data_IF_011915366626
#
_entry.id   IF_011915366626
#
_cell.length_a   1.000
_cell.length_b   1.000
_cell.length_c   1.000
_cell.angle_alpha   90.00
_cell.angle_beta   90.00
_cell.angle_gamma   90.00
#
_symmetry.space_group_name_H-M   'P 1'
#
loop_
_entity.id
_entity.type
_entity.pdbx_description
1 polymer ?
#
# COMPACT_ATOMS: atom_id res chain seq x y z
N UNK A 1 63.84 -54.95 1.90
CA UNK A 1 63.12 -54.26 3.21
C UNK A 1 62.12 -53.31 2.30
N UNK A 2 61.04 -53.55 2.52
CA UNK A 2 60.08 -53.70 3.71
C UNK A 2 60.07 -52.63 5.20
N UNK A 3 59.03 -51.35 5.02
CA UNK A 3 58.63 -51.29 5.92
C UNK A 3 57.16 -50.31 5.25
N UNK A 4 56.18 -50.54 5.70
CA UNK A 4 54.33 -50.08 5.23
C UNK A 4 54.82 -48.85 6.65
N UNK A 5 54.03 -47.77 6.01
CA UNK A 5 52.74 -47.19 7.03
C UNK A 5 51.46 -46.92 6.35
N UNK A 6 50.63 -47.17 7.40
CA UNK A 6 49.07 -47.19 6.66
C UNK A 6 48.92 -46.08 7.80
N UNK A 7 47.93 -45.03 6.73
CA UNK A 7 46.95 -44.24 7.39
C UNK A 7 45.99 -43.75 6.47
N UNK A 8 44.89 -43.27 6.53
CA UNK A 8 43.97 -43.56 6.84
C UNK A 8 42.31 -42.94 5.87
N UNK A 9 41.74 -43.92 5.75
CA UNK A 9 40.65 -43.57 5.59
C UNK A 9 39.64 -42.11 5.48
N UNK A 10 39.53 -41.59 4.26
CA UNK A 10 38.17 -40.65 3.99
C UNK A 10 37.32 -41.16 3.01
N UNK A 11 36.49 -41.73 3.26
CA UNK A 11 35.06 -42.19 2.65
C UNK A 11 34.65 -40.59 2.40
N UNK A 12 34.16 -40.31 0.63
CA UNK A 12 33.32 -39.36 0.14
C UNK A 12 32.05 -39.80 0.39
N UNK A 13 31.75 -39.01 1.52
CA UNK A 13 30.04 -39.10 2.08
C UNK A 13 29.70 -38.12 0.56
N UNK A 14 29.19 -38.63 -0.45
CA UNK A 14 28.40 -38.63 -1.41
C UNK A 14 26.59 -37.99 -0.94
N UNK A 15 26.68 -36.55 0.17
CA UNK A 15 25.36 -36.69 0.60
C UNK A 15 24.61 -35.97 -1.12
N UNK A 16 23.69 -37.30 -1.01
CA UNK A 16 22.63 -37.05 -2.04
C UNK A 16 21.71 -35.85 -1.44
N UNK A 17 22.25 -34.76 -2.00
CA UNK A 17 21.12 -33.31 -1.46
C UNK A 17 19.65 -34.08 -2.81
N UNK A 18 18.63 -34.17 -2.25
CA UNK A 18 17.39 -34.54 -2.38
C UNK A 18 17.22 -32.81 -2.95
N UNK A 19 17.17 -32.18 -4.05
CA UNK A 19 16.56 -31.11 -4.15
C UNK A 19 15.07 -31.53 -3.98
N UNK A 20 14.50 -30.97 -3.03
CA UNK A 20 13.18 -31.15 -2.87
C UNK A 20 12.11 -30.11 -4.29
N UNK A 21 11.99 -31.13 -5.20
CA UNK A 21 12.08 -30.48 -6.63
C UNK A 21 10.14 -29.28 -5.55
N UNK A 22 10.39 -28.42 -6.15
CA UNK A 22 8.89 -27.11 -6.21
C UNK A 22 7.99 -28.14 -6.51
N UNK A 23 6.98 -28.93 -6.13
CA UNK A 23 6.18 -29.08 -6.95
C UNK A 23 5.17 -28.20 -7.69
N UNK A 24 4.55 -28.70 -9.10
CA UNK A 24 4.14 -28.39 -9.77
C UNK A 24 3.07 -26.74 -9.31
N UNK A 25 3.26 -25.83 -9.70
CA UNK A 25 2.47 -24.82 -8.97
C UNK A 25 0.78 -25.30 -9.21
N UNK A 26 -0.05 -25.76 -8.59
CA UNK A 26 -1.44 -25.63 -8.25
C UNK A 26 -2.23 -24.81 -8.66
N UNK A 27 -2.75 -24.28 -9.60
CA UNK A 27 -3.48 -23.00 -9.99
C UNK A 27 -4.55 -23.39 -8.79
N UNK A 28 -4.52 -22.51 -7.44
CA UNK A 28 -5.51 -22.43 -6.62
C UNK A 28 -7.09 -22.08 -7.22
N UNK A 29 -7.89 -22.74 -7.23
CA UNK A 29 -9.18 -21.87 -7.56
C UNK A 29 -9.61 -20.83 -6.34
N UNK A 30 -8.92 -20.12 -7.41
CA UNK A 30 -9.67 -18.65 -6.70
C UNK A 30 -10.24 -18.42 -5.09
N UNK A 31 -9.50 -18.19 -3.84
CA UNK A 31 -10.37 -17.55 -2.94
C UNK A 31 -10.35 -15.98 -3.19
N UNK A 32 -11.05 -15.52 -4.10
CA UNK A 32 -11.61 -14.26 -4.28
C UNK A 32 -12.38 -14.02 -3.01
N UNK A 33 -12.41 -14.30 -2.02
CA UNK A 33 -13.00 -14.12 -0.63
C UNK A 33 -12.02 -14.17 0.67
N UNK A 34 -12.44 -13.37 1.16
CA UNK A 34 -11.57 -13.64 2.44
C UNK A 34 -12.73 -13.53 3.77
N UNK A 35 -12.52 -14.34 4.94
CA UNK A 35 -13.03 -14.49 6.11
C UNK A 35 -12.62 -13.15 6.99
N UNK A 36 -13.63 -12.30 7.29
CA UNK A 36 -13.09 -10.77 8.06
C UNK A 36 -12.56 -11.03 9.51
N UNK A 37 -11.09 -10.88 9.85
CA UNK A 37 -11.04 -10.50 10.62
C UNK A 37 -10.18 -9.35 10.77
N UNK A 38 -10.78 -8.55 11.61
CA UNK A 38 -10.77 -7.07 11.91
C UNK A 38 -10.37 -6.06 10.57
N UNK A 39 -11.20 -5.47 10.17
CA UNK A 39 -11.25 -4.01 9.07
C UNK A 39 -9.51 -3.82 8.46
N UNK A 40 -8.77 -3.36 10.13
CA UNK A 40 -7.59 -2.62 10.37
C UNK A 40 -6.53 -3.55 9.65
N UNK A 41 -6.38 -5.01 9.31
CA UNK A 41 -5.38 -5.44 9.07
C UNK A 41 -5.10 -6.07 7.77
N UNK A 42 -5.65 -5.74 6.73
CA UNK A 42 -5.61 -5.58 5.07
C UNK A 42 -4.47 -4.50 5.17
N UNK A 43 -3.31 -5.65 4.43
CA UNK A 43 -2.28 -4.07 3.81
C UNK A 43 -2.77 -4.78 1.96
N UNK A 44 -2.55 -3.60 1.43
CA UNK A 44 -2.80 -3.68 0.07
C UNK A 44 -1.41 -2.74 -0.33
N UNK A 45 -1.33 -3.23 -1.42
CA UNK A 45 -0.21 -1.91 -2.38
C UNK A 45 0.10 -3.07 -3.50
N UNK A 46 0.50 -1.75 -4.77
CA UNK A 46 0.95 -2.34 -6.07
C UNK A 46 2.08 -2.84 -5.92
N UNK A 47 2.72 -3.82 -6.56
CA UNK A 47 4.21 -4.33 -6.81
C UNK A 47 4.53 -4.28 -8.40
N UNK A 48 3.41 -3.61 -9.62
CA UNK A 48 3.77 -3.59 -10.73
C UNK A 48 2.30 -2.95 -10.87
N UNK A 49 2.40 -2.28 -12.36
CA UNK A 49 0.95 -2.04 -12.93
C UNK A 49 -0.09 -2.93 -12.85
N UNK A 50 0.43 -4.18 -12.86
CA UNK A 50 -0.46 -5.33 -13.18
C UNK A 50 -1.12 -6.28 -11.86
N UNK A 51 0.14 -6.09 -11.04
CA UNK A 51 -0.42 -7.29 -9.50
C UNK A 51 -0.54 -6.28 -8.61
N UNK A 52 -1.31 -6.68 -7.23
CA UNK A 52 -1.46 -6.13 -6.13
C UNK A 52 -1.11 -7.17 -5.38
N UNK A 53 -0.10 -6.71 -4.26
CA UNK A 53 -0.18 -7.63 -2.98
C UNK A 53 -1.10 -7.28 -2.15
N UNK A 54 -1.66 -8.40 -1.64
CA UNK A 54 -3.02 -8.51 -0.64
C UNK A 54 -2.51 -9.12 0.66
N UNK A 55 -2.38 -8.96 1.64
CA UNK A 55 -2.45 -9.60 2.82
C UNK A 55 -3.75 -10.26 3.60
N UNK A 56 -3.76 -10.87 3.85
CA UNK A 56 -5.48 -12.13 4.24
C UNK A 56 -4.72 -13.20 5.26
N UNK A 57 -5.60 -13.09 6.21
CA UNK A 57 -5.90 -13.98 6.93
C UNK A 57 -5.55 -15.80 6.50
N UNK A 58 -4.73 -16.06 6.92
CA UNK A 58 -4.71 -17.90 6.43
C UNK A 58 -5.58 -18.84 6.64
N UNK A 59 -7.09 -18.39 7.29
CA UNK A 59 -8.36 -19.23 7.13
C UNK A 59 -8.37 -19.98 8.16
N UNK A 60 -7.19 -20.37 9.10
CA UNK A 60 -8.02 -21.31 10.70
C UNK A 60 -7.59 -20.16 11.60
N UNK A 61 -8.74 -20.19 12.25
CA UNK A 61 -9.49 -19.11 13.29
C UNK A 61 -9.02 -19.45 14.68
N UNK A 62 -7.66 -20.54 14.39
CA UNK A 62 -6.70 -20.52 15.78
C UNK A 62 -5.64 -20.13 15.67
N UNK A 63 -5.23 -19.28 14.51
CA UNK A 63 -4.26 -18.93 13.65
C UNK A 63 -4.36 -17.57 13.51
N UNK A 64 -5.29 -16.61 14.37
CA UNK A 64 -5.60 -15.47 13.89
C UNK A 64 -4.43 -14.31 14.01
N UNK A 65 -3.09 -14.81 14.19
CA UNK A 65 -1.96 -13.82 14.08
C UNK A 65 -1.32 -13.83 12.85
N UNK A 66 -1.32 -15.73 12.25
CA UNK A 66 -0.56 -16.00 10.95
C UNK A 66 -1.64 -14.97 9.90
N UNK A 67 -0.84 -15.05 8.84
CA UNK A 67 -1.36 -13.78 7.23
C UNK A 67 -0.28 -14.49 6.34
N UNK A 68 -1.29 -14.71 5.11
CA UNK A 68 -0.71 -15.09 3.90
C UNK A 68 -0.67 -13.73 3.02
N UNK A 69 0.38 -13.62 2.35
CA UNK A 69 -0.21 -12.26 1.22
C UNK A 69 0.33 -13.28 0.01
N UNK A 70 -0.68 -12.51 -0.65
CA UNK A 70 -1.38 -12.88 -2.04
C UNK A 70 -0.76 -12.32 -2.99
N UNK A 71 -0.29 -12.66 -3.82
CA UNK A 71 -0.48 -11.63 -5.49
C UNK A 71 -1.74 -12.22 -6.59
N UNK A 72 -2.18 -10.85 -6.93
CA UNK A 72 -3.51 -10.64 -7.67
C UNK A 72 -2.74 -10.13 -8.78
N UNK A 73 -3.82 -10.52 -10.20
CA UNK A 73 -3.39 -9.93 -11.75
C UNK A 73 -4.29 -9.15 -11.51
N UNK A 74 -4.49 -7.91 -11.55
CA UNK A 74 -5.72 -7.22 -11.48
C UNK A 74 -6.24 -7.10 -13.00
N UNK A 75 -5.77 -7.76 -14.34
CA UNK A 75 -6.57 -7.93 -15.12
C UNK A 75 -7.53 -9.27 -15.11
N UNK A 76 -7.18 -10.49 -15.04
CA UNK A 76 -7.59 -11.56 -14.80
C UNK A 76 -8.34 -11.93 -13.21
N UNK A 77 -8.21 -11.32 -12.41
CA UNK A 77 -8.26 -11.82 -11.06
C UNK A 77 -7.88 -12.49 -10.80
N UNK A 78 -7.10 -13.54 -11.16
CA UNK A 78 -5.87 -14.46 -10.50
C UNK A 78 -5.12 -14.30 -9.44
N UNK A 79 -5.42 -14.98 -8.63
CA UNK A 79 -4.08 -15.21 -7.62
C UNK A 79 -3.28 -16.34 -7.34
N UNK A 80 -2.28 -15.88 -6.52
CA UNK A 80 -1.16 -17.29 -5.90
C UNK A 80 -0.52 -16.22 -4.93
N UNK A 81 -0.44 -17.55 -3.64
CA UNK A 81 0.20 -17.29 -2.96
C UNK A 81 1.71 -16.39 -3.01
N UNK A 82 1.89 -14.84 -2.90
CA UNK A 82 3.69 -14.78 -3.00
C UNK A 82 4.39 -14.99 -1.88
N UNK A 83 3.96 -15.16 -0.72
CA UNK A 83 4.41 -15.98 0.31
C UNK A 83 3.20 -15.98 1.80
N UNK A 84 3.55 -17.37 2.21
CA UNK A 84 3.02 -17.88 3.55
C UNK A 84 3.42 -17.47 4.98
N UNK A 85 2.56 -17.11 5.98
CA UNK A 85 3.02 -16.69 7.00
C UNK A 85 3.70 -15.23 6.53
N UNK A 86 2.77 -14.37 6.01
CA UNK A 86 3.97 -12.99 5.80
C UNK A 86 3.01 -12.01 5.63
N UNK A 87 3.43 -10.66 6.24
CA UNK A 87 2.45 -9.55 6.25
C UNK A 87 3.11 -8.36 5.29
N UNK A 88 2.30 -7.90 4.60
CA UNK A 88 2.90 -6.63 3.30
C UNK A 88 2.90 -5.69 4.43
N UNK A 89 4.25 -4.92 4.44
CA UNK A 89 4.54 -3.59 5.13
C UNK A 89 4.74 -2.17 4.12
N UNK A 90 4.83 -2.70 3.16
CA UNK A 90 5.52 -1.74 1.42
C UNK A 90 6.05 -2.04 0.81
N UNK A 91 5.50 -1.63 -0.37
CA UNK A 91 5.97 -1.40 -2.09
C UNK A 91 6.63 -0.34 -2.12
N UNK A 92 8.08 -0.76 -3.46
CA UNK A 92 7.82 -0.07 -4.25
C UNK A 92 7.86 -0.41 -5.71
N UNK A 93 6.71 0.47 -6.38
CA UNK A 93 6.65 -0.63 -7.66
C UNK A 93 7.44 -0.29 -8.86
N UNK A 94 8.15 0.30 -8.92
CA UNK A 94 9.45 0.97 -10.01
C UNK A 94 10.20 -0.02 -9.91
N UNK A 95 10.63 -0.62 -8.29
CA UNK A 95 11.62 -1.42 -8.50
C UNK A 95 11.34 -2.90 -7.95
N UNK A 96 9.64 -2.83 -8.03
CA UNK A 96 8.76 -4.34 -8.21
C UNK A 96 9.14 -4.97 -6.48
N UNK A 97 10.04 -4.43 -5.53
CA UNK A 97 10.17 -4.72 -4.21
C UNK A 97 9.22 -4.69 -3.51
N UNK A 98 8.71 -5.74 -2.59
CA UNK A 98 7.97 -5.41 -1.66
C UNK A 98 8.85 -6.05 -0.17
N UNK A 99 8.38 -5.34 0.75
CA UNK A 99 9.05 -5.84 2.43
C UNK A 99 7.91 -5.95 2.78
N UNK A 100 8.37 -7.79 3.59
CA UNK A 100 6.91 -8.54 4.13
C UNK A 100 7.51 -8.70 5.57
N UNK A 101 6.78 -8.86 6.50
CA UNK A 101 7.67 -9.34 7.70
C UNK A 101 6.67 -10.89 7.72
N UNK A 102 7.56 -11.43 8.13
CA UNK A 102 7.33 -13.31 8.26
C UNK A 102 7.76 -13.37 9.42
N UNK A 103 6.46 -14.41 9.80
CA UNK A 103 6.27 -14.86 10.75
C UNK A 103 5.22 -14.71 11.70
N UNK A 104 4.90 -14.48 12.82
CA UNK A 104 3.54 -14.56 13.59
C UNK A 104 3.32 -12.87 13.92
N UNK A 105 1.97 -12.11 13.37
CA UNK A 105 1.91 -10.81 14.08
C UNK A 105 1.75 -10.62 15.40
N UNK A 106 1.39 -11.89 16.08
CA UNK A 106 1.49 -11.64 17.54
C UNK A 106 1.99 -10.54 18.17
N UNK A 107 3.49 -10.34 18.51
CA UNK A 107 4.49 -9.48 18.56
C UNK A 107 3.97 -7.87 18.39
N UNK A 108 3.08 -7.92 17.49
CA UNK A 108 2.70 -6.92 16.91
C UNK A 108 1.39 -5.85 17.33
N UNK A 109 0.86 -6.80 18.01
CA UNK A 109 -0.18 -6.47 18.31
C UNK A 109 -0.60 -6.48 20.08
N UNK A 110 0.39 -7.82 21.04
CA UNK A 110 0.09 -8.34 22.33
C UNK A 110 1.14 -6.98 23.10
N UNK A 111 2.42 -5.98 22.76
CA UNK A 111 3.36 -5.31 23.21
C UNK A 111 4.21 -5.91 23.97
N UNK A 112 3.99 -7.11 24.30
CA UNK A 112 4.72 -7.91 25.30
C UNK A 112 5.11 -9.39 25.15
N UNK A 113 6.26 -9.67 25.45
CA UNK A 113 7.40 -10.72 24.83
C UNK A 113 7.29 -12.07 25.96
N UNK A 114 7.50 -13.30 26.17
CA UNK A 114 7.86 -13.98 24.68
C UNK A 114 7.44 -15.30 24.20
N UNK A 115 6.69 -15.49 23.22
CA UNK A 115 7.42 -16.13 22.55
C UNK A 115 7.86 -15.85 21.33
N UNK A 116 9.20 -15.90 21.09
CA UNK A 116 9.90 -15.77 20.09
C UNK A 116 9.52 -16.89 18.98
N UNK A 117 9.06 -16.65 17.64
CA UNK A 117 8.98 -17.18 16.47
C UNK A 117 10.11 -16.89 16.15
N UNK A 118 11.23 -18.01 16.07
CA UNK A 118 12.44 -17.66 15.09
C UNK A 118 12.49 -17.08 13.93
N UNK A 119 11.00 -17.22 13.31
CA UNK A 119 10.92 -16.86 11.67
C UNK A 119 10.73 -15.30 11.82
N UNK A 120 10.36 -14.67 12.97
CA UNK A 120 9.82 -12.88 13.05
C UNK A 120 11.11 -12.32 12.14
N UNK A 121 10.80 -11.96 10.85
CA UNK A 121 11.42 -11.14 10.55
C UNK A 121 11.14 -10.44 9.13
N UNK A 122 11.74 -9.20 9.12
CA UNK A 122 11.04 -7.78 7.75
C UNK A 122 12.16 -8.19 6.74
N UNK A 123 11.72 -8.74 5.74
CA UNK A 123 13.08 -9.03 4.11
C UNK A 123 12.48 -8.36 3.35
N UNK A 124 12.69 -8.08 2.54
CA UNK A 124 12.20 -7.40 0.80
C UNK A 124 12.40 -8.92 0.13
N UNK A 125 11.56 -8.62 -1.16
CA UNK A 125 11.41 -9.44 -1.82
C UNK A 125 11.01 -8.75 -3.29
N UNK A 126 11.87 -9.14 -4.27
CA UNK A 126 11.62 -9.01 -5.78
C UNK A 126 10.43 -9.36 -6.24
N UNK A 127 9.66 -8.76 -6.71
CA UNK A 127 8.47 -9.91 -7.79
C UNK A 127 9.35 -9.95 -9.69
N UNK A 128 9.54 -11.64 -9.60
CA UNK A 128 10.14 -12.14 -10.90
C UNK A 128 9.23 -12.13 -11.21
N UNK A 129 8.26 -11.20 -12.40
CA UNK A 129 7.11 -11.81 -13.36
C UNK A 129 7.44 -12.90 -14.42
N UNK A 130 8.50 -13.23 -15.17
CA UNK A 130 8.78 -14.18 -15.66
C UNK A 130 8.74 -15.65 -15.48
N UNK A 131 9.26 -15.61 -13.97
CA UNK A 131 8.89 -16.73 -13.15
C UNK A 131 7.95 -16.90 -12.29
N UNK A 132 6.92 -15.74 -11.93
CA UNK A 132 5.98 -15.89 -11.49
C UNK A 132 6.14 -16.17 -10.26
N UNK A 133 7.13 -15.75 -9.30
CA UNK A 133 7.71 -15.69 -8.03
C UNK A 133 8.56 -14.64 -7.25
N UNK A 134 8.57 -14.60 -5.96
CA UNK A 134 9.04 -13.65 -5.34
C UNK A 134 10.39 -14.24 -5.31
N UNK A 135 11.89 -13.48 -5.47
CA UNK A 135 12.79 -13.32 -5.40
C UNK A 135 13.66 -12.60 -4.07
N UNK A 136 14.36 -12.97 -3.11
CA UNK A 136 14.94 -12.71 -1.74
C UNK A 136 15.44 -11.42 -2.66
N UNK A 137 14.99 -10.04 -1.87
CA UNK A 137 15.74 -8.75 -2.32
C UNK A 137 16.99 -8.06 -1.39
N UNK A 138 18.37 -7.66 -1.86
CA UNK A 138 18.96 -6.67 -1.26
C UNK A 138 18.77 -5.47 -1.94
N UNK A 139 18.28 -4.67 -1.60
CA UNK A 139 17.68 -3.53 -1.82
C UNK A 139 19.08 -2.71 -2.02
N UNK A 140 19.02 -1.93 -2.70
CA UNK A 140 20.29 -1.35 -3.56
C UNK A 140 20.77 -0.40 -3.17
N UNK A 141 20.26 0.43 -1.70
CA UNK A 141 20.82 1.20 -0.76
C UNK A 141 21.21 0.88 0.26
N UNK A 142 22.31 0.75 0.73
CA UNK A 142 22.99 0.51 2.37
C UNK A 142 21.87 1.57 3.44
N UNK A 143 21.40 2.71 3.11
CA UNK A 143 20.63 2.76 3.89
C UNK A 143 19.36 2.93 3.45
N UNK A 144 18.68 1.81 2.97
CA UNK A 144 17.40 1.21 2.61
C UNK A 144 16.37 1.35 3.66
N UNK A 145 15.65 2.18 4.04
CA UNK A 145 14.06 1.44 5.04
C UNK A 145 13.26 0.59 4.48
N UNK A 146 13.18 -0.45 5.42
CA UNK A 146 11.76 -1.98 4.70
C UNK A 146 10.70 -1.44 5.73
N UNK A 147 10.47 -0.46 6.32
CA UNK A 147 8.68 -0.02 6.80
C UNK A 147 8.78 0.82 5.57
N UNK A 148 9.21 1.78 4.65
CA UNK A 148 8.78 2.87 3.94
C UNK A 148 8.60 2.25 2.29
N UNK A 149 9.81 1.04 2.13
CA UNK A 149 10.25 0.71 1.03
C UNK A 149 10.88 1.99 0.55
N UNK A 150 12.19 2.47 0.73
CA UNK A 150 12.59 3.88 -0.05
C UNK A 150 13.99 3.89 0.71
N UNK A 151 14.97 4.11 0.07
CA UNK A 151 16.40 5.07 0.74
C UNK A 151 16.00 6.41 1.34
N UNK A 152 16.43 6.31 2.38
CA UNK A 152 16.70 7.29 3.48
C UNK A 152 18.63 7.91 3.94
N UNK A 153 18.45 8.91 4.64
CA UNK A 153 19.51 8.93 5.73
C UNK A 153 20.07 7.44 6.64
N UNK A 154 21.43 7.51 6.43
CA UNK A 154 22.04 6.30 7.60
C UNK A 154 20.93 6.38 8.66
N UNK A 155 20.83 7.06 9.44
CA UNK A 155 20.07 7.56 10.52
C UNK A 155 18.55 6.88 10.72
N UNK A 156 18.14 7.09 9.54
CA UNK A 156 16.84 6.40 9.99
C UNK A 156 16.28 5.21 8.98
N UNK A 157 17.81 4.52 8.81
CA UNK A 157 17.70 3.33 7.73
C UNK A 157 16.39 1.89 8.35
N UNK A 158 16.32 1.89 9.94
CA UNK A 158 15.99 1.45 11.13
C UNK A 158 14.96 1.62 11.53
N UNK A 159 14.38 3.43 10.97
CA UNK A 159 13.29 3.84 11.73
C UNK A 159 12.07 3.32 11.48
N UNK A 160 10.91 2.64 12.37
CA UNK A 160 9.59 2.10 12.27
C UNK A 160 8.84 3.31 11.05
N UNK A 161 7.73 2.57 10.71
CA UNK A 161 6.62 3.41 10.32
C UNK A 161 6.51 4.39 11.07
N UNK A 162 6.02 4.57 12.60
CA UNK A 162 5.56 4.70 13.59
C UNK A 162 6.53 6.72 13.91
N UNK A 163 7.55 5.67 13.50
CA UNK A 163 8.91 7.03 14.15
C UNK A 163 8.57 8.38 13.14
N UNK A 164 8.02 7.89 11.81
CA UNK A 164 8.14 9.22 10.70
C UNK A 164 6.85 9.82 11.23
N UNK A 165 5.70 9.50 12.20
CA UNK A 165 4.46 10.15 12.43
C UNK A 165 5.03 10.95 13.46
N UNK A 166 4.66 12.37 12.92
CA UNK A 166 5.64 13.44 13.66
C UNK A 166 6.63 13.89 13.87
N UNK A 167 7.76 13.35 13.04
CA UNK A 167 9.18 13.62 12.32
C UNK A 167 9.30 14.88 11.63
N UNK A 168 10.28 15.79 11.87
CA UNK A 168 10.25 16.61 10.93
C UNK A 168 10.94 16.50 9.40
N UNK A 169 10.71 15.38 9.27
CA UNK A 169 11.29 14.97 7.34
C UNK A 169 10.04 13.95 7.08
N UNK A 170 10.09 13.94 5.92
CA UNK A 170 9.85 13.04 4.63
C UNK A 170 10.36 12.63 3.40
N UNK A 171 10.38 11.53 3.26
CA UNK A 171 11.34 10.97 2.24
C UNK A 171 10.45 10.66 0.99
N UNK A 172 10.97 11.33 -0.46
CA UNK A 172 10.52 10.97 -1.50
C UNK A 172 10.77 9.77 -2.27
N UNK A 173 10.10 9.82 -3.02
CA UNK A 173 10.74 8.48 -4.25
C UNK A 173 12.40 8.32 -4.14
N UNK A 174 12.97 7.51 -4.27
CA UNK A 174 14.45 7.17 -4.31
C UNK A 174 14.95 8.33 -5.93
N UNK A 175 16.29 9.20 -4.94
CA UNK A 175 16.68 9.80 -5.80
C UNK A 175 16.06 11.38 -6.25
N UNK A 176 14.74 11.40 -5.63
CA UNK A 176 13.62 12.53 -5.29
C UNK A 176 14.04 13.76 -4.14
N UNK A 177 14.68 12.88 -3.25
CA UNK A 177 15.05 13.63 -2.33
C UNK A 177 14.02 13.75 -1.09
N UNK A 178 14.19 14.97 -0.12
CA UNK A 178 13.51 14.57 1.56
C UNK A 178 12.86 15.71 1.55
N UNK A 179 11.93 15.92 2.20
CA UNK A 179 11.24 17.45 2.53
C UNK A 179 11.36 17.45 4.13
N UNK A 180 11.74 18.63 4.86
CA UNK A 180 12.46 18.99 6.05
C UNK A 180 11.97 20.01 6.63
N UNK A 181 11.35 19.88 7.76
CA UNK A 181 11.27 21.38 8.34
C UNK A 181 12.41 21.90 9.35
N UNK A 182 12.36 23.15 8.74
CA UNK A 182 13.44 24.24 9.29
C UNK A 182 13.84 23.99 11.40
N UNK A 183 12.68 23.48 11.67
CA UNK A 183 12.47 23.30 13.10
C UNK A 183 11.45 23.57 13.67
N UNK A 184 10.62 23.90 15.28
CA UNK A 184 9.28 23.90 15.42
C UNK A 184 9.33 25.41 15.53
N UNK A 185 8.73 26.09 14.69
CA UNK A 185 8.27 27.10 14.68
C UNK A 185 7.40 27.71 16.18
N UNK A 186 7.25 28.57 17.09
CA UNK A 186 6.40 28.60 18.20
C UNK A 186 5.34 29.01 17.96
N UNK A 187 4.52 28.69 16.73
CA UNK A 187 3.35 29.06 16.28
C UNK A 187 2.72 28.57 14.97
N UNK A 188 2.43 27.28 15.12
CA UNK A 188 1.23 26.47 14.18
C UNK A 188 1.49 26.24 13.12
N UNK A 189 2.98 26.67 12.39
CA UNK A 189 3.48 26.06 10.89
C UNK A 189 4.88 26.17 10.96
N UNK A 190 5.07 24.23 10.59
CA UNK A 190 6.50 24.03 10.21
C UNK A 190 6.41 24.12 8.94
N UNK A 191 7.46 25.44 8.30
CA UNK A 191 7.66 24.86 6.76
C UNK A 191 8.49 24.15 6.52
N UNK A 192 8.26 23.83 5.05
CA UNK A 192 8.85 22.66 4.45
C UNK A 192 9.78 23.19 3.31
N UNK A 193 11.15 22.83 3.47
CA UNK A 193 12.33 22.77 2.33
C UNK A 193 12.49 21.38 1.74
N UNK A 194 12.43 21.48 0.91
CA UNK A 194 13.03 20.66 -0.09
C UNK A 194 14.30 20.05 -0.58
N UNK A 195 14.96 19.37 0.27
CA UNK A 195 16.33 19.12 -0.36
C UNK A 195 16.38 17.33 -1.35
N UNK A 196 17.06 18.18 -2.70
CA UNK A 196 17.47 17.02 -3.64
C UNK A 196 18.56 17.15 -3.93
N UNK A 197 19.17 15.84 -4.50
CA UNK A 197 20.85 15.58 -5.24
C UNK A 197 21.22 16.65 -5.96
N UNK A 198 22.26 17.81 -5.70
CA UNK A 198 22.80 18.56 -6.44
C UNK A 198 21.84 19.46 -6.41
N UNK A 199 20.87 19.98 -6.33
CA UNK A 199 20.39 21.11 -6.27
C UNK A 199 20.39 21.85 -4.50
N UNK A 200 19.95 23.23 -4.63
CA UNK A 200 20.38 24.08 -3.80
C UNK A 200 18.90 23.94 -2.80
N UNK A 201 18.20 23.77 -1.74
CA UNK A 201 17.40 23.55 -0.87
C UNK A 201 16.26 24.50 -1.24
N UNK A 202 15.24 24.19 -1.63
CA UNK A 202 13.90 25.17 -1.87
C UNK A 202 12.79 24.90 -1.07
N UNK A 203 12.48 26.09 -0.45
CA UNK A 203 11.27 26.45 0.56
C UNK A 203 10.25 25.65 -0.46
N UNK A 204 9.05 25.06 0.34
CA UNK A 204 7.91 24.41 -0.14
C UNK A 204 7.10 25.29 0.38
N UNK A 205 5.75 25.34 0.43
CA UNK A 205 4.55 26.33 0.56
C UNK A 205 3.55 25.36 0.95
N UNK A 206 3.78 24.73 1.90
CA UNK A 206 3.15 23.37 2.38
C UNK A 206 3.69 23.22 3.83
N UNK A 207 3.06 22.83 5.31
CA UNK A 207 3.43 22.61 6.40
C UNK A 207 3.80 20.99 6.62
N UNK A 208 4.95 20.83 7.27
CA UNK A 208 5.31 19.53 7.06
C UNK A 208 4.32 18.40 7.95
N UNK A 209 4.04 19.15 8.95
CA UNK A 209 2.12 18.33 9.79
C UNK A 209 1.21 17.66 8.68
N UNK A 210 1.57 18.91 7.38
CA UNK A 210 0.30 18.88 6.16
C UNK A 210 1.09 17.36 5.54
N UNK A 211 1.94 16.94 5.15
CA UNK A 211 2.61 15.80 4.64
C UNK A 211 2.36 14.53 5.26
N UNK A 212 2.29 14.03 4.68
CA UNK A 212 1.76 12.25 4.83
C UNK A 212 3.05 11.81 5.16
N UNK A 213 3.04 10.76 6.28
CA UNK A 213 4.02 10.13 6.24
C UNK A 213 5.20 9.37 5.17
N UNK A 214 4.37 8.98 4.44
CA UNK A 214 4.91 8.34 2.97
C UNK A 214 4.16 8.89 2.13
N UNK A 215 4.41 9.80 1.41
CA UNK A 215 4.37 10.69 0.28
C UNK A 215 4.47 9.52 -0.97
N UNK A 216 3.40 9.72 -1.64
CA UNK A 216 3.48 9.06 -2.62
C UNK A 216 3.38 8.81 -4.29
N UNK A 217 4.48 8.71 -5.24
CA UNK A 217 4.67 9.38 -6.08
C UNK A 217 3.82 8.62 -7.06
N UNK A 218 3.06 9.49 -7.71
CA UNK A 218 2.81 9.34 -8.96
C UNK A 218 3.04 9.19 -10.48
N UNK A 219 3.55 8.45 -11.10
CA UNK A 219 4.06 8.38 -12.36
C UNK A 219 3.16 9.14 -13.37
N UNK A 220 2.06 8.49 -13.23
CA UNK A 220 1.02 9.59 -14.11
C UNK A 220 0.90 10.87 -14.17
N UNK A 221 1.27 11.85 -13.19
CA UNK A 221 1.19 13.18 -12.87
C UNK A 221 2.79 13.92 -12.77
N UNK A 222 3.45 12.91 -12.63
CA UNK A 222 4.78 13.26 -12.67
C UNK A 222 5.00 14.18 -11.27
N UNK A 223 4.36 13.62 -10.46
CA UNK A 223 4.18 14.40 -8.86
C UNK A 223 4.08 13.40 -7.50
N UNK A 224 4.91 14.19 -6.72
CA UNK A 224 4.32 13.80 -4.98
C UNK A 224 3.03 13.83 -4.58
N UNK A 225 2.22 12.92 -4.39
CA UNK A 225 0.86 12.86 -3.66
C UNK A 225 1.40 13.76 -1.80
N UNK A 226 1.70 14.85 -1.31
CA UNK A 226 1.99 15.18 -0.19
C UNK A 226 0.96 14.30 0.79
N UNK A 227 -0.72 14.80 0.53
CA UNK A 227 -1.63 14.62 1.32
C UNK A 227 -2.21 13.50 1.54
N UNK A 228 -3.11 13.47 2.54
CA UNK A 228 -3.92 11.99 2.62
C UNK A 228 -4.84 11.96 2.05
N UNK A 229 -5.38 12.82 1.45
CA UNK A 229 -6.94 13.03 0.46
C UNK A 229 -7.93 12.79 1.28
N UNK A 230 -8.20 13.00 2.76
CA UNK A 230 -9.57 12.65 3.50
C UNK A 230 -10.08 14.19 4.14
N UNK A 231 -11.45 14.15 3.51
CA UNK A 231 -12.51 15.37 3.50
C UNK A 231 -13.35 14.62 4.67
N UNK A 232 -13.55 16.09 5.81
CA UNK A 232 -14.72 15.57 6.88
C UNK A 232 -16.15 16.28 6.22
N UNK A 233 -17.00 15.90 6.70
CA UNK A 233 -18.62 15.83 6.37
C UNK A 233 -18.51 17.77 6.16
N UNK A 234 -18.13 18.57 7.48
CA UNK A 234 -18.04 19.89 7.50
C UNK A 234 -16.99 20.64 6.25
N UNK A 235 -16.45 20.14 5.30
CA UNK A 235 -15.88 20.73 4.14
C UNK A 235 -14.29 20.37 5.20
N UNK A 236 -13.67 19.92 6.19
CA UNK A 236 -12.42 20.30 6.52
C UNK A 236 -11.35 19.18 5.81
N UNK A 237 -10.52 19.26 5.63
CA UNK A 237 -9.33 18.28 5.50
C UNK A 237 -8.50 17.85 6.14
N UNK A 238 -7.98 16.50 6.69
CA UNK A 238 -7.19 16.21 7.58
C UNK A 238 -5.90 16.04 7.06
N UNK A 239 -5.07 16.34 8.01
CA UNK A 239 -3.27 16.64 7.40
C UNK A 239 -2.91 15.72 8.02
N UNK A 240 -2.73 14.49 9.57
CA UNK A 240 -2.19 13.96 9.71
C UNK A 240 -3.46 12.89 10.59
N UNK A 241 -4.65 12.62 10.21
CA UNK A 241 -5.55 11.76 10.91
C UNK A 241 -6.46 12.55 11.69
N UNK A 242 -6.30 13.14 12.47
CA UNK A 242 -6.80 14.27 13.39
C UNK A 242 -6.97 15.41 13.15
N UNK A 243 -5.56 16.22 12.38
CA UNK A 243 -5.84 17.92 12.21
C UNK A 243 -6.25 18.21 10.83
N UNK A 244 -7.36 18.95 11.33
CA UNK A 244 -8.31 19.30 10.47
C UNK A 244 -7.93 21.12 9.27
N UNK A 245 -7.88 20.99 8.34
CA UNK A 245 -7.58 22.45 7.70
C UNK A 245 -8.64 22.41 6.63
N UNK A 246 -9.04 24.22 5.85
CA UNK A 246 -9.88 24.45 5.31
C UNK A 246 -9.07 24.16 3.72
N UNK A 247 -7.55 24.02 3.27
CA UNK A 247 -7.44 24.63 1.99
C UNK A 247 -7.34 23.73 1.26
N UNK A 248 -7.16 22.58 1.18
CA UNK A 248 -6.92 21.51 -0.38
C UNK A 248 -6.71 20.26 0.32
N UNK A 249 -7.64 19.44 0.00
CA UNK A 249 -7.33 17.99 -0.05
C UNK A 249 -6.32 17.17 -0.94
N UNK A 250 -5.66 17.91 -1.88
CA UNK A 250 -4.86 17.36 -2.79
C UNK A 250 -3.88 18.44 -2.49
N UNK A 251 -2.48 17.89 -2.35
CA UNK A 251 -1.45 18.71 -2.68
C UNK A 251 -0.12 17.92 -3.35
N UNK A 252 0.23 18.01 -4.35
CA UNK A 252 1.56 17.41 -5.58
C UNK A 252 2.38 18.06 -5.36
N UNK A 253 3.57 17.73 -5.16
CA UNK A 253 4.82 18.39 -5.19
C UNK A 253 5.36 17.62 -7.08
N UNK A 254 5.40 18.72 -7.67
CA UNK A 254 6.54 18.46 -9.02
C UNK A 254 8.16 18.09 -8.64
N UNK A 255 8.96 17.53 -9.66
CA UNK A 255 10.54 17.32 -9.52
C UNK A 255 10.86 18.41 -10.24
N UNK A 256 10.27 19.65 -10.53
CA UNK A 256 11.20 21.26 -10.11
C UNK A 256 10.69 21.84 -9.08
N UNK A 257 10.09 20.89 -8.02
CA UNK A 257 9.70 21.75 -6.58
C UNK A 257 8.40 22.32 -6.76
N UNK A 258 7.87 22.55 -7.89
CA UNK A 258 6.50 23.50 -7.75
C UNK A 258 5.04 22.59 -7.33
N UNK A 259 4.26 23.42 -6.35
CA UNK A 259 3.27 22.66 -6.42
C UNK A 259 1.95 22.76 -6.87
N UNK A 260 1.12 21.78 -6.83
CA UNK A 260 -0.04 22.00 -7.27
C UNK A 260 -1.32 21.72 -6.07
N UNK A 261 -1.93 22.86 -6.19
CA UNK A 261 -3.34 22.30 -5.53
C UNK A 261 -4.61 22.13 -6.02
N UNK A 262 -4.98 20.86 -5.57
CA UNK A 262 -6.28 20.83 -6.83
C UNK A 262 -7.09 20.08 -5.81
N UNK A 263 -8.28 19.79 -6.70
CA UNK A 263 -10.05 19.43 -5.78
C UNK A 263 -10.40 20.29 -5.21
N UNK A 264 -11.61 20.62 -5.34
CA UNK A 264 -12.29 21.47 -4.38
C UNK A 264 -14.12 20.87 -3.64
N UNK A 265 -14.46 20.94 -2.19
CA UNK A 265 -15.00 20.10 -1.78
C UNK A 265 -16.46 20.63 -2.26
N UNK A 266 -16.49 21.90 -3.01
CA UNK A 266 -17.73 21.98 -3.89
C UNK A 266 -18.19 20.98 -5.49
N UNK A 267 -17.27 20.73 -5.39
CA UNK A 267 -17.42 19.43 -6.51
C UNK A 267 -18.17 18.71 -6.21
N UNK A 268 -18.21 18.11 -4.32
CA UNK A 268 -19.03 17.26 -4.12
C UNK A 268 -20.32 17.89 -3.47
N UNK A 269 -20.76 19.12 -3.82
CA UNK A 269 -22.42 19.96 -2.81
C UNK A 269 -23.32 19.40 -3.40
N UNK A 270 -23.29 17.83 -4.11
CA UNK A 270 -24.80 17.17 -3.84
C UNK A 270 -24.80 16.05 -2.73
N UNK A 271 -23.44 15.71 -2.49
CA UNK A 271 -23.66 14.57 -1.78
C UNK A 271 -23.38 14.71 -0.18
N UNK A 272 -24.31 13.30 -0.28
CA UNK A 272 -24.40 13.93 1.70
C UNK A 272 -23.14 12.61 2.32
N UNK A 273 -22.01 12.98 2.93
CA UNK A 273 -21.28 12.01 3.66
C UNK A 273 -20.90 13.00 4.90
N UNK A 274 -20.42 11.96 5.98
CA UNK A 274 -19.52 12.00 6.78
C UNK A 274 -18.05 12.23 6.82
N UNK A 275 -17.53 11.49 6.00
CA UNK A 275 -16.29 11.08 5.43
C UNK A 275 -16.01 10.83 4.11
N UNK A 276 -15.06 11.59 3.15
CA UNK A 276 -15.29 11.23 1.66
C UNK A 276 -13.50 10.75 1.87
N UNK A 277 -12.65 10.35 0.63
CA UNK A 277 -11.75 9.88 0.42
C UNK A 277 -11.52 10.47 -1.01
N UNK A 278 -10.58 11.30 -1.20
CA UNK A 278 -9.81 11.90 -2.50
C UNK A 278 -8.29 11.13 -2.96
N UNK A 279 -8.33 10.26 -4.37
CA UNK A 279 -7.60 9.36 -4.73
C UNK A 279 -7.11 9.92 -5.97
N UNK A 280 -5.97 11.06 -7.06
CA UNK A 280 -5.90 11.03 -8.02
C UNK A 280 -5.93 9.79 -8.87
N UNK A 281 -5.59 9.81 -10.23
CA UNK A 281 -5.98 8.79 -10.70
C UNK A 281 -5.64 9.81 -12.16
N UNK A 282 -5.34 8.68 -13.55
CA UNK A 282 -4.87 9.30 -14.89
C UNK A 282 -5.96 9.57 -15.17
N UNK A 283 -7.21 9.20 -14.93
CA UNK A 283 -8.14 10.03 -15.88
C UNK A 283 -8.94 11.31 -14.92
N UNK A 284 -8.70 11.95 -13.95
CA UNK A 284 -9.09 12.46 -13.01
C UNK A 284 -8.66 12.26 -11.46
N UNK A 285 -9.43 12.93 -10.74
CA UNK A 285 -9.74 12.35 -8.91
C UNK A 285 -10.73 11.43 -8.84
N UNK A 286 -10.30 10.81 -8.46
CA UNK A 286 -11.01 9.03 -7.29
C UNK A 286 -11.75 10.35 -5.98
N UNK A 287 -13.31 9.49 -6.07
CA UNK A 287 -13.41 10.30 -4.96
C UNK A 287 -14.50 9.20 -4.28
N UNK A 288 -14.13 8.39 -2.95
CA UNK A 288 -14.68 7.68 -2.50
C UNK A 288 -15.47 8.15 -1.33
N UNK A 289 -16.92 7.42 -1.03
CA UNK A 289 -17.81 7.88 -0.01
C UNK A 289 -18.03 7.03 0.84
N UNK A 290 -17.63 6.89 1.97
CA UNK A 290 -18.06 5.76 2.97
C UNK A 290 -19.43 6.10 3.33
N UNK A 291 -20.85 5.59 2.61
CA UNK A 291 -21.80 5.76 3.43
C UNK A 291 -23.11 4.60 2.63
N UNK A 292 -24.20 4.55 2.94
CA UNK A 292 -25.48 3.92 2.20
C UNK A 292 -25.53 4.54 0.94
N UNK A 293 -25.63 3.31 -0.30
CA UNK A 293 -25.96 3.37 -1.41
C UNK A 293 -27.01 4.71 -1.60
N UNK A 294 -28.20 4.85 -1.01
CA UNK A 294 -28.99 6.15 -1.12
C UNK A 294 -28.81 7.55 -0.58
N UNK A 295 -27.56 7.77 0.85
CA UNK A 295 -27.25 8.34 1.03
C UNK A 295 -26.39 8.89 -0.13
N UNK A 296 -25.95 8.37 -1.07
CA UNK A 296 -24.50 8.81 -1.98
C UNK A 296 -23.09 7.92 -1.81
N UNK A 297 -23.08 7.27 -1.28
CA UNK A 297 -22.26 6.01 -1.06
C UNK A 297 -21.77 5.38 -2.43
N UNK A 298 -20.42 5.26 -2.50
CA UNK A 298 -19.64 4.52 -3.76
C UNK A 298 -18.20 5.27 -3.89
N UNK A 299 -17.48 4.65 -5.31
CA UNK A 299 -16.66 5.71 -5.46
C UNK A 299 -17.18 6.44 -6.78
N UNK A 300 -16.96 7.61 -6.97
CA UNK A 300 -17.12 8.85 -8.00
C UNK A 300 -16.04 8.97 -8.68
N UNK A 301 -15.49 9.34 -10.39
CA UNK A 301 -15.00 9.92 -11.06
C UNK A 301 -15.19 11.24 -11.20
N UNK A 302 -14.45 12.42 -10.32
CA UNK A 302 -14.24 14.00 -11.16
C UNK A 302 -13.40 13.88 -12.05
N UNK A 303 -13.91 14.13 -13.72
CA UNK A 303 -13.08 14.46 -13.95
C UNK A 303 -13.75 15.59 -15.32
N UNK A 304 -13.14 17.09 -15.28
CA UNK A 304 -13.43 18.01 -15.67
C UNK A 304 -14.44 18.75 -14.53
N UNK A 305 -15.94 18.72 -15.12
CA UNK A 305 -17.12 19.68 -15.07
C UNK A 305 -17.80 18.11 -14.02
N UNK A 306 -17.69 16.93 -14.50
CA UNK A 306 -18.50 15.72 -14.51
C UNK A 306 -18.21 15.19 -13.17
N UNK A 307 -19.08 14.64 -12.42
CA UNK A 307 -18.88 13.32 -11.31
C UNK A 307 -19.90 12.50 -11.56
N UNK A 308 -19.30 11.09 -11.61
CA UNK A 308 -19.58 10.22 -12.32
C UNK A 308 -19.21 9.10 -11.34
N UNK A 309 -20.64 8.01 -10.59
CA UNK A 309 -20.40 6.96 -9.89
C UNK A 309 -19.91 5.84 -10.92
N UNK A 310 -18.53 5.08 -10.39
CA UNK A 310 -18.37 3.90 -10.98
C UNK A 310 -18.70 2.92 -10.55
N UNK A 311 -18.89 3.14 -9.12
CA UNK A 311 -18.98 1.47 -8.13
C UNK A 311 -20.43 1.95 -6.97
N UNK A 312 -21.11 0.84 -6.79
CA UNK A 312 -22.30 0.98 -5.65
C UNK A 312 -23.03 1.30 -6.58
N UNK A 313 -23.33 1.13 -7.98
CA UNK A 313 -24.49 1.86 -8.70
C UNK A 313 -26.01 1.02 -9.34
N UNK A 314 -25.63 -0.27 -8.73
CA UNK A 314 -26.95 -1.07 -9.31
C UNK A 314 -28.10 -0.64 -7.67
N UNK A 315 -29.04 0.28 -8.27
CA UNK A 315 -30.16 0.00 -6.79
C UNK A 315 -30.43 -0.51 -6.68
N UNK A 316 -30.03 -1.37 -5.61
CA UNK A 316 -31.23 -2.56 -4.81
C UNK A 316 -32.10 -1.48 -4.15
N UNK A 317 -33.01 -2.83 -4.32
CA UNK A 317 -34.16 -1.65 -3.56
C UNK A 317 -33.91 -2.31 -1.28
N UNK A 318 -32.72 -2.72 -1.32
CA UNK A 318 -32.38 -2.69 0.10
C UNK A 318 -31.72 -1.61 0.52
N UNK A 319 -32.68 -1.03 1.40
CA UNK A 319 -32.12 0.45 1.94
C UNK A 319 -30.46 0.35 3.21
N UNK A 320 -30.32 -1.46 3.31
CA UNK A 320 -29.60 -1.80 4.20
C UNK A 320 -27.51 -1.90 3.16
N UNK A 321 -27.87 -1.63 1.81
CA UNK A 321 -26.54 -1.96 1.42
C UNK A 321 -25.54 -0.35 1.47
N UNK A 322 -24.24 -1.11 2.12
CA UNK A 322 -23.35 -0.35 2.74
C UNK A 322 -22.01 -0.37 1.59
N UNK A 323 -21.85 0.80 0.47
CA UNK A 323 -20.83 0.93 0.10
C UNK A 323 -19.92 1.54 0.72
N UNK A 324 -19.04 0.19 1.65
CA UNK A 324 -17.86 0.24 2.61
C UNK A 324 -16.72 -0.60 1.57
N UNK A 325 -15.39 0.15 1.67
CA UNK A 325 -14.38 -0.45 1.25
C UNK A 325 -13.33 -0.46 2.82
N UNK A 326 -12.31 -1.49 2.84
CA UNK A 326 -11.33 -1.36 3.59
C UNK A 326 -10.16 -0.76 3.17
N UNK A 327 -10.28 -1.08 1.76
CA UNK A 327 -8.51 -0.78 1.40
C UNK A 327 -8.97 -0.36 0.23
N UNK A 328 -8.20 0.85 -0.46
CA UNK A 328 -7.86 1.49 -1.46
C UNK A 328 -6.63 1.56 -2.12
N UNK A 329 -6.42 1.25 -3.51
CA UNK A 329 -5.21 1.68 -3.70
C UNK A 329 -5.30 2.21 -5.84
N UNK A 330 -4.23 2.98 -5.93
CA UNK A 330 -4.08 3.30 -7.55
C UNK A 330 -2.80 2.53 -7.73
N UNK A 331 -3.14 2.28 -9.34
CA UNK A 331 -2.13 1.19 -9.50
C UNK A 331 -0.85 2.77 -9.86
N UNK A 332 0.35 2.10 -9.94
CA UNK A 332 1.12 2.90 -10.90
C UNK A 332 0.91 3.90 -11.85
N UNK A 333 0.54 3.14 -12.90
CA UNK A 333 -0.02 3.93 -13.98
C UNK A 333 -1.27 4.75 -14.14
N UNK A 334 -2.09 4.79 -12.75
CA UNK A 334 -3.41 5.31 -12.45
C UNK A 334 -4.53 4.81 -13.31
N UNK A 335 -4.27 3.89 -14.09
CA UNK A 335 -5.61 3.64 -15.03
C UNK A 335 -6.10 2.19 -14.19
N UNK A 336 -5.86 2.04 -12.59
CA UNK A 336 -6.82 1.19 -12.26
C UNK A 336 -6.96 1.62 -10.90
N UNK A 337 -8.22 0.96 -10.16
CA UNK A 337 -8.51 1.01 -8.72
C UNK A 337 -8.57 -0.67 -8.07
N UNK A 338 -7.43 -0.95 -6.91
CA UNK A 338 -7.79 -2.03 -6.46
C UNK A 338 -8.52 -1.66 -4.83
N UNK A 339 -9.67 -2.03 -5.17
CA UNK A 339 -10.34 -2.49 -3.39
C UNK A 339 -10.54 -3.44 -2.83
N UNK A 340 -10.91 -3.44 -1.09
CA UNK A 340 -11.57 -4.63 -0.64
C UNK A 340 -12.70 -4.27 -0.15
N UNK A 341 -13.95 -4.70 -1.06
CA UNK A 341 -15.25 -4.14 -0.24
C UNK A 341 -15.97 -5.00 0.91
N UNK A 342 -16.32 -4.51 1.36
CA UNK A 342 -16.93 -5.13 2.83
C UNK A 342 -18.50 -6.23 1.95
N UNK A 343 -19.08 -5.53 1.89
CA UNK A 343 -19.88 -6.88 0.80
C UNK A 343 -19.67 -6.58 -0.72
N UNK A 344 -21.11 -7.71 -1.03
CA UNK A 344 -21.11 -7.80 -2.52
C UNK A 344 -21.84 -6.66 -2.97
N UNK A 345 -21.53 -6.32 -4.19
CA UNK A 345 -21.90 -5.32 -4.75
C UNK A 345 -22.93 -6.38 -5.97
N UNK A 346 -23.10 -7.01 -6.12
CA UNK A 346 -24.07 -8.34 -6.68
C UNK A 346 -25.02 -8.81 -5.71
N UNK A 347 -26.21 -8.39 -5.99
CA UNK A 347 -27.49 -8.96 -5.55
C UNK A 347 -27.77 -10.93 -5.04
N UNK A 348 -27.38 -11.44 -6.61
CA UNK A 348 -27.78 -12.53 -6.36
C UNK A 348 -26.34 -13.37 -5.76
N UNK A 349 -25.53 -12.87 -5.45
CA UNK A 349 -24.53 -13.72 -4.40
C UNK A 349 -25.04 -13.45 -3.05
N UNK A 350 -25.53 -15.04 -2.48
CA UNK A 350 -25.86 -15.70 -1.49
C UNK A 350 -25.14 -15.57 -0.55
N UNK A 351 -23.53 -14.87 -0.47
CA UNK A 351 -22.34 -15.08 -0.17
C UNK A 351 -22.08 -13.52 0.58
N UNK A 352 -22.49 -13.97 2.22
CA UNK A 352 -21.44 -12.86 2.86
C UNK A 352 -19.89 -13.17 2.83
N UNK A 353 -19.60 -11.69 2.57
CA UNK A 353 -17.64 -11.75 2.94
C UNK A 353 -17.14 -10.74 2.15
N UNK A 354 -16.17 -10.25 2.32
CA UNK A 354 -14.79 -9.04 1.84
C UNK A 354 -14.41 -9.28 0.81
N UNK A 355 -14.54 -8.55 -0.40
CA UNK A 355 -14.02 -9.12 -2.04
C UNK A 355 -13.23 -8.14 -2.35
N UNK A 356 -11.98 -8.46 -3.15
CA UNK A 356 -10.82 -7.92 -3.92
C UNK A 356 -11.64 -7.79 -5.21
N UNK A 357 -12.15 -6.02 -5.57
CA UNK A 357 -12.32 -6.09 -6.54
C UNK A 357 -11.20 -4.89 -7.27
N UNK A 358 -11.22 -4.93 -9.06
CA UNK A 358 -10.39 -3.93 -10.16
C UNK A 358 -11.62 -3.28 -10.47
N UNK A 359 -11.12 -2.11 -10.45
CA UNK A 359 -12.18 -1.20 -11.65
C UNK A 359 -11.33 -0.30 -12.58
N UNK A 360 -11.46 -0.39 -14.19
CA UNK A 360 -10.16 0.05 -14.79
C UNK A 360 -11.14 1.50 -15.06
N UNK A 361 -10.01 2.64 -15.26
CA UNK A 361 -9.83 3.90 -15.16
C UNK A 361 -9.77 4.12 -17.18
N UNK A 362 -8.77 3.59 -17.33
CA UNK A 362 -8.43 4.26 -18.76
C UNK A 362 -9.41 2.79 -19.21
N UNK A 363 -9.09 3.36 -20.82
CA UNK A 363 -9.64 2.39 -21.77
C UNK A 363 -8.80 1.10 -21.85
N UNK A 364 -9.31 -0.24 -21.61
CA UNK A 364 -9.17 -1.17 -22.49
C UNK A 364 -8.35 -1.38 -23.74
N UNK A 365 -7.41 -1.05 -24.22
CA UNK A 365 -6.89 -0.91 -25.46
C UNK A 365 -7.16 -2.52 -26.10
N UNK A 366 -8.56 -2.70 -26.44
CA UNK A 366 -8.93 -3.94 -27.10
C UNK A 366 -7.48 -4.62 -28.05
#
# INVERSE_FOLDING_TARGET
>A
MKTNIATATAAALLASTTVAAAGPSVPLAMETRFEPVNPDMYSMDWIDDRHVLLTVPTGNPNQHWFRKTLIVDARTGEGSVFLQNAHLICTDPAQRIATLHEGSMERMFTGSGPVADPRDSLKSYRWDAAQQKPLAAVPGSSAWNLFICRATQAEDAQRPMAGFLGADIRYLENGDGFLKSAGRSDFGKHPSTWFHAHQKPKPVDVSIDRVAPTPQYLPYRDAHLLSVGKIAGDGTFFSNGTDRHTEYPLILLKRDGALEKTFTQAALGHLKFSQAFVHPSAQGNLVYVASNQKEGGGIYLHAGSSLTRMWCTNRTSDPSRRCQIHAMQISPDGCRVAFVSAESDDPASTQWGKRLQFLPLCGQSR
#
